data_IF_470412696546
#
_entry.id   IF_470412696546
#
_cell.length_a   1.000
_cell.length_b   1.000
_cell.length_c   1.000
_cell.angle_alpha   90.00
_cell.angle_beta   90.00
_cell.angle_gamma   90.00
#
_symmetry.space_group_name_H-M   'P 1'
#
loop_
_entity.id
_entity.type
_entity.pdbx_description
1 polymer ?
#
# COMPACT_ATOMS: atom_id res chain seq x y z
N UNK A 1 -11.62 64.50 22.96
CA UNK A 1 -11.87 63.40 21.83
C UNK A 1 -10.39 62.39 21.73
N UNK A 2 -9.77 61.23 22.09
CA UNK A 2 -9.00 60.48 21.52
C UNK A 2 -9.07 59.50 21.24
N UNK A 3 -9.34 59.73 19.88
CA UNK A 3 -9.31 58.78 19.11
C UNK A 3 -8.32 57.48 18.73
N UNK A 4 -8.09 56.88 19.91
CA UNK A 4 -7.11 55.80 19.73
C UNK A 4 -7.30 54.71 18.53
N UNK A 5 -6.30 54.81 17.11
CA UNK A 5 -6.48 54.47 16.15
C UNK A 5 -5.62 53.18 16.54
N UNK A 6 -6.27 52.25 16.71
CA UNK A 6 -5.58 50.69 16.69
C UNK A 6 -4.95 50.48 15.26
N UNK A 7 -3.89 50.95 14.82
CA UNK A 7 -3.41 50.63 13.86
C UNK A 7 -2.25 49.75 14.07
N UNK A 8 -2.96 48.68 14.62
CA UNK A 8 -1.95 47.35 15.10
C UNK A 8 -1.42 46.66 13.44
N UNK A 9 -0.46 47.02 13.12
CA UNK A 9 0.36 46.58 12.14
C UNK A 9 0.82 45.26 12.42
N UNK A 10 -0.40 43.77 11.69
CA UNK A 10 -0.14 42.35 12.38
C UNK A 10 1.34 42.43 11.86
N UNK A 11 2.29 41.88 12.71
CA UNK A 11 3.59 41.35 12.20
C UNK A 11 3.31 39.81 12.02
N UNK A 12 2.93 40.36 10.41
CA UNK A 12 3.20 38.59 10.49
C UNK A 12 4.52 37.97 10.42
N UNK A 13 5.03 36.97 11.66
CA UNK A 13 5.74 36.08 11.60
C UNK A 13 5.65 34.75 10.14
N UNK A 14 7.02 35.58 9.70
CA UNK A 14 7.29 34.18 8.52
C UNK A 14 8.04 33.69 9.04
N UNK A 15 7.68 32.28 8.95
CA UNK A 15 8.97 31.27 9.11
C UNK A 15 9.52 30.35 8.00
N UNK A 16 10.94 30.57 7.76
CA UNK A 16 11.52 29.83 7.27
C UNK A 16 11.42 28.45 7.63
N UNK A 17 11.31 27.48 6.56
CA UNK A 17 11.31 25.68 6.16
C UNK A 17 12.48 25.61 5.77
N UNK A 18 13.84 24.88 5.79
CA UNK A 18 14.55 24.58 5.08
C UNK A 18 14.50 23.39 4.36
N UNK A 19 13.13 22.78 3.64
CA UNK A 19 12.62 21.72 3.14
C UNK A 19 12.25 21.29 1.90
N UNK A 20 12.19 20.25 1.38
CA UNK A 20 11.52 20.38 0.14
C UNK A 20 9.90 20.76 -0.14
N UNK A 21 9.92 22.13 -0.82
CA UNK A 21 8.46 22.42 -1.29
C UNK A 21 7.67 22.07 -1.83
N UNK A 22 8.33 20.47 -2.66
CA UNK A 22 7.04 20.43 -3.67
C UNK A 22 6.93 19.21 -2.24
N UNK A 23 7.20 18.20 -2.19
CA UNK A 23 6.64 17.15 -0.79
C UNK A 23 5.78 18.00 0.32
N UNK A 24 6.45 19.19 0.57
CA UNK A 24 5.25 20.33 1.46
C UNK A 24 3.70 20.36 0.74
N UNK A 25 3.95 20.50 -0.17
CA UNK A 25 2.21 20.92 -1.20
C UNK A 25 1.35 19.57 -0.42
N UNK A 26 2.06 18.08 -0.52
CA UNK A 26 1.01 17.22 0.34
C UNK A 26 0.79 16.97 1.38
N UNK A 27 2.07 17.41 2.03
CA UNK A 27 1.81 17.94 3.70
C UNK A 27 0.45 18.77 3.64
N UNK A 28 0.34 19.78 3.35
CA UNK A 28 -0.48 20.39 3.56
C UNK A 28 -1.98 20.53 2.63
N UNK A 29 -1.93 19.41 1.34
CA UNK A 29 -3.21 18.73 0.84
C UNK A 29 -3.47 17.75 2.17
N UNK A 30 -2.93 16.87 2.55
CA UNK A 30 -3.01 15.90 4.06
C UNK A 30 -3.80 16.71 4.82
N UNK A 31 -3.27 17.81 5.73
CA UNK A 31 -3.86 18.61 6.60
C UNK A 31 -4.82 18.74 6.34
N UNK A 32 -5.59 19.65 5.35
CA UNK A 32 -6.85 19.61 4.72
C UNK A 32 -7.73 18.97 4.90
N UNK A 33 -7.36 17.90 3.92
CA UNK A 33 -8.19 16.93 3.64
C UNK A 33 -8.18 15.69 4.79
N UNK A 34 -7.64 15.70 5.59
CA UNK A 34 -7.00 14.25 6.27
C UNK A 34 -6.93 12.89 5.24
N UNK A 35 -6.82 12.81 4.02
CA UNK A 35 -6.77 11.44 3.36
C UNK A 35 -5.70 11.92 1.84
N UNK A 36 -4.92 10.61 1.56
CA UNK A 36 -3.58 11.14 0.94
C UNK A 36 -4.14 10.99 -0.67
N UNK A 37 -5.53 11.21 -1.62
CA UNK A 37 -6.14 11.10 -2.43
C UNK A 37 -4.98 11.40 -3.65
N UNK A 38 -4.39 12.24 -3.44
CA UNK A 38 -3.60 13.31 -4.30
C UNK A 38 -2.20 12.30 -5.18
N UNK A 39 -1.97 11.53 -4.15
CA UNK A 39 -0.92 10.23 -4.33
C UNK A 39 -1.10 8.85 -5.13
N UNK A 40 0.16 8.86 -6.18
CA UNK A 40 -0.14 7.87 -6.61
C UNK A 40 -0.04 6.22 -5.69
N UNK A 41 -0.24 5.15 -6.71
CA UNK A 41 -0.15 3.76 -5.80
C UNK A 41 1.43 3.48 -5.49
N UNK A 42 1.54 3.38 -4.25
CA UNK A 42 2.70 2.57 -3.81
C UNK A 42 3.91 2.04 -4.52
N UNK A 43 3.26 1.05 -5.72
CA UNK A 43 3.88 0.46 -6.60
C UNK A 43 4.58 1.45 -7.87
N UNK A 44 3.60 2.60 -7.93
CA UNK A 44 4.63 3.25 -9.23
C UNK A 44 5.68 4.42 -9.10
N UNK A 45 5.73 4.80 -7.21
CA UNK A 45 6.66 4.93 -7.32
C UNK A 45 7.28 5.25 -5.43
N UNK A 46 7.43 4.19 -5.71
CA UNK A 46 8.21 4.23 -3.73
C UNK A 46 8.95 5.08 -3.28
N UNK A 47 9.76 5.64 -4.28
CA UNK A 47 11.12 6.64 -3.48
C UNK A 47 9.78 8.03 -2.88
N UNK A 48 8.81 8.05 -3.83
CA UNK A 48 8.22 9.67 -3.48
C UNK A 48 7.37 8.96 -2.01
N UNK A 49 6.81 7.82 -1.90
CA UNK A 49 6.10 7.53 -0.62
C UNK A 49 6.99 7.86 0.59
N UNK A 50 8.37 7.39 0.48
CA UNK A 50 9.55 7.05 1.10
C UNK A 50 9.81 8.76 1.50
N UNK A 51 10.28 9.75 0.84
CA UNK A 51 10.55 10.86 0.96
C UNK A 51 9.15 11.77 1.44
N UNK A 52 8.27 11.36 1.49
CA UNK A 52 6.91 11.95 1.84
C UNK A 52 6.55 11.68 3.38
N UNK A 53 6.62 9.87 3.80
CA UNK A 53 6.97 10.08 4.96
C UNK A 53 7.94 10.73 5.97
N UNK A 54 9.31 10.30 5.24
CA UNK A 54 10.33 11.43 6.29
C UNK A 54 9.60 12.71 6.37
N UNK A 55 9.28 13.22 5.49
CA UNK A 55 8.74 14.95 5.93
C UNK A 55 7.80 14.78 6.66
N UNK A 56 6.67 13.45 6.67
CA UNK A 56 5.87 13.85 8.12
C UNK A 56 6.04 13.44 9.02
N UNK A 57 7.23 12.69 9.16
CA UNK A 57 7.81 12.46 10.30
C UNK A 57 8.83 13.43 11.18
N UNK A 58 9.26 14.61 10.07
CA UNK A 58 9.77 15.97 10.28
C UNK A 58 9.04 16.38 10.81
N UNK A 59 7.65 16.73 10.39
CA UNK A 59 6.48 17.72 10.38
C UNK A 59 5.69 17.27 12.10
N UNK A 60 5.82 15.90 12.22
CA UNK A 60 5.33 15.46 13.64
C UNK A 60 3.78 14.90 13.34
N UNK A 61 3.74 14.28 11.77
CA UNK A 61 2.10 14.39 11.18
C UNK A 61 1.91 12.73 11.62
N UNK A 62 1.47 11.74 12.91
CA UNK A 62 1.61 10.67 13.06
C UNK A 62 0.80 10.09 12.32
N UNK A 63 -0.22 10.52 11.90
CA UNK A 63 -1.58 10.13 11.35
C UNK A 63 -0.97 10.06 9.51
N UNK A 64 -0.50 10.77 9.52
CA UNK A 64 -0.20 10.94 7.98
C UNK A 64 1.21 9.69 7.81
N UNK A 65 2.01 9.90 8.70
CA UNK A 65 3.28 8.59 9.06
C UNK A 65 2.40 7.32 8.59
N UNK A 66 1.64 7.04 9.46
CA UNK A 66 0.89 5.66 9.73
C UNK A 66 0.05 5.20 8.25
N UNK A 67 -0.49 6.13 7.82
CA UNK A 67 -1.26 6.25 6.62
C UNK A 67 0.05 5.63 5.40
N UNK A 68 1.03 6.32 5.52
CA UNK A 68 2.37 6.22 4.69
C UNK A 68 3.04 5.01 4.76
N UNK A 69 2.93 4.10 5.99
CA UNK A 69 3.07 3.19 6.05
C UNK A 69 2.49 1.70 5.38
N UNK A 70 0.95 2.03 4.97
CA UNK A 70 -0.03 0.90 4.00
C UNK A 70 0.88 0.72 3.10
N UNK A 71 1.55 -0.24 2.65
CA UNK A 71 2.02 -0.02 1.19
C UNK A 71 1.27 -1.14 0.37
N UNK A 72 0.17 -1.78 1.18
CA UNK A 72 -0.57 -2.59 0.26
C UNK A 72 -2.01 -2.79 1.24
N UNK A 73 -3.13 -3.02 0.81
CA UNK A 73 -4.34 -3.13 1.46
C UNK A 73 -4.51 -4.64 0.62
N UNK A 74 -4.45 -5.51 2.12
CA UNK A 74 -5.57 -6.98 1.32
C UNK A 74 -6.46 -6.99 1.80
N UNK A 75 -7.64 -7.46 1.25
CA UNK A 75 -8.82 -7.84 0.97
C UNK A 75 -9.65 -9.34 1.25
N UNK A 76 -9.48 -9.67 2.24
CA UNK A 76 -10.23 -11.53 2.68
C UNK A 76 -11.71 -11.39 2.03
N UNK A 77 -12.49 -11.58 1.24
CA UNK A 77 -13.36 -12.25 0.33
C UNK A 77 -13.58 -13.77 0.54
N UNK A 78 -13.06 -14.04 0.30
CA UNK A 78 -13.12 -15.86 0.09
C UNK A 78 -11.97 -16.71 -0.19
N UNK A 79 -12.08 -18.14 0.13
CA UNK A 79 -11.10 -18.90 0.37
C UNK A 79 -10.77 -19.09 -1.23
N UNK A 80 -9.77 -19.03 -1.76
CA UNK A 80 -9.06 -19.13 -2.84
C UNK A 80 -9.38 -17.54 -3.75
N UNK A 81 -9.30 -16.72 -2.94
CA UNK A 81 -9.47 -15.18 -3.82
C UNK A 81 -8.00 -14.53 -4.46
N UNK A 82 -7.97 -13.64 -4.96
CA UNK A 82 -7.17 -12.79 -5.66
C UNK A 82 -6.36 -11.73 -4.77
N UNK A 83 -7.40 -11.45 -4.20
CA UNK A 83 -7.28 -9.97 -2.80
C UNK A 83 -6.47 -10.21 -1.89
N UNK A 84 -6.60 -11.56 -1.17
CA UNK A 84 -6.30 -11.31 0.02
C UNK A 84 -4.55 -11.88 0.04
N UNK A 85 -4.48 -11.48 1.45
CA UNK A 85 -2.93 -11.67 2.05
C UNK A 85 -2.16 -12.81 0.97
N UNK A 86 -2.53 -13.84 1.12
CA UNK A 86 -1.80 -15.51 1.12
C UNK A 86 -1.71 -15.10 -0.65
N UNK A 87 -2.71 -14.55 -1.00
CA UNK A 87 -2.14 -14.70 -2.81
C UNK A 87 -1.77 -13.53 -2.99
N UNK A 88 -1.58 -12.36 -2.27
CA UNK A 88 -0.38 -11.13 -2.39
C UNK A 88 1.11 -11.69 -2.27
N UNK A 89 1.28 -12.65 -0.97
CA UNK A 89 2.50 -13.42 -0.97
C UNK A 89 2.41 -14.31 -2.06
N UNK A 90 1.61 -15.20 -2.74
CA UNK A 90 2.34 -16.06 -3.00
C UNK A 90 2.26 -15.96 -5.04
N UNK A 91 1.95 -14.74 -4.89
CA UNK A 91 2.22 -13.96 -6.40
C UNK A 91 3.63 -13.37 -6.18
N UNK A 92 4.43 -13.60 -5.41
CA UNK A 92 5.46 -12.46 -4.95
C UNK A 92 5.04 -10.80 -5.03
N UNK A 93 3.96 -10.44 -4.18
CA UNK A 93 3.58 -9.09 -4.69
C UNK A 93 2.82 -8.68 -5.86
N UNK A 94 2.05 -9.73 -6.72
CA UNK A 94 1.91 -9.92 -7.70
C UNK A 94 3.18 -10.10 -8.83
N UNK A 95 4.21 -10.14 -8.28
CA UNK A 95 5.35 -10.72 -9.73
C UNK A 95 5.69 -12.10 -10.40
N UNK A 96 4.95 -12.93 -9.78
CA UNK A 96 4.80 -14.25 -10.54
C UNK A 96 3.39 -15.44 -10.37
N UNK A 97 3.21 -16.40 -10.98
CA UNK A 97 2.04 -16.42 -10.95
C UNK A 97 2.37 -17.23 -9.29
N UNK A 98 0.99 -17.64 -8.92
CA UNK A 98 0.59 -18.12 -7.43
C UNK A 98 1.60 -19.46 -6.81
N UNK A 99 2.25 -19.36 -5.75
CA UNK A 99 2.87 -20.44 -5.37
C UNK A 99 2.60 -20.19 -3.72
N UNK A 100 1.87 -21.19 -2.93
CA UNK A 100 2.11 -21.57 -1.56
C UNK A 100 2.84 -20.56 -1.05
N UNK A 101 2.59 -19.98 -0.03
CA UNK A 101 3.66 -18.93 0.59
C UNK A 101 4.08 -19.48 1.81
N UNK A 102 3.22 -20.56 2.41
CA UNK A 102 4.01 -22.17 3.31
C UNK A 102 5.54 -22.83 2.80
N UNK A 103 5.17 -23.31 1.48
CA UNK A 103 5.65 -24.18 0.80
C UNK A 103 6.71 -23.76 0.62
N UNK A 104 6.87 -22.36 0.43
CA UNK A 104 7.92 -21.17 0.12
C UNK A 104 8.71 -20.94 1.33
N UNK A 105 8.31 -21.02 2.15
CA UNK A 105 9.16 -20.91 3.70
C UNK A 105 8.75 -18.97 4.18
N UNK A 106 8.13 -18.52 3.26
CA UNK A 106 7.61 -17.01 3.35
C UNK A 106 6.88 -16.96 4.54
N UNK A 107 5.62 -18.25 4.72
CA UNK A 107 4.65 -17.86 6.00
C UNK A 107 4.89 -19.40 6.82
N UNK A 108 4.91 -18.99 8.21
CA UNK A 108 5.02 -20.49 9.40
C UNK A 108 3.23 -20.26 10.03
N UNK A 109 3.06 -21.35 10.11
CA UNK A 109 1.46 -21.51 10.70
C UNK A 109 1.95 -22.25 12.17
N UNK A 110 1.93 -21.25 13.37
CA UNK A 110 2.01 -21.19 14.53
C UNK A 110 0.63 -21.72 15.32
N UNK A 111 0.08 -22.37 15.67
CA UNK A 111 -0.92 -22.94 16.45
C UNK A 111 -1.03 -22.50 18.14
N UNK A 112 -1.57 -20.88 18.24
CA UNK A 112 -1.89 -20.64 19.46
C UNK A 112 -3.02 -21.56 20.30
N UNK A 113 -2.12 -22.30 21.29
CA UNK A 113 -3.07 -23.33 21.93
C UNK A 113 -3.25 -22.27 23.19
N UNK A 114 -4.35 -21.13 22.89
CA UNK A 114 -5.35 -20.99 24.23
C UNK A 114 -5.64 -22.27 24.72
N UNK A 115 -5.29 -22.29 25.89
CA UNK A 115 -5.58 -23.12 27.47
C UNK A 115 -7.06 -24.33 26.68
N UNK A 116 -7.03 -25.20 26.21
CA UNK A 116 -8.78 -26.05 26.51
C UNK A 116 -8.41 -27.50 25.72
N UNK A 117 -8.63 -28.70 26.64
CA UNK A 117 -8.77 -29.60 26.79
C UNK A 117 -9.90 -29.80 25.30
N UNK A 118 -9.51 -30.50 24.41
CA UNK A 118 -10.81 -30.68 23.59
C UNK A 118 -10.05 -30.80 21.84
N UNK A 119 -9.20 -31.99 21.57
CA UNK A 119 -8.91 -32.91 20.54
C UNK A 119 -9.61 -32.19 19.63
N UNK A 120 -10.11 -31.21 18.55
CA UNK A 120 -10.20 -30.70 17.37
C UNK A 120 -9.47 -30.56 16.38
N UNK A 121 -9.00 -31.40 15.71
CA UNK A 121 -7.81 -30.87 14.66
C UNK A 121 -8.65 -30.35 13.42
N UNK A 122 -8.76 -28.96 13.46
CA UNK A 122 -9.07 -28.02 12.77
C UNK A 122 -7.44 -27.57 12.16
N UNK A 123 -6.73 -28.21 11.77
CA UNK A 123 -5.58 -27.87 10.49
C UNK A 123 -5.89 -26.90 9.54
N UNK A 124 -5.94 -26.04 8.93
CA UNK A 124 -5.58 -25.36 8.32
C UNK A 124 -4.40 -25.57 7.74
N UNK A 125 -5.18 -26.92 6.38
CA UNK A 125 -4.37 -27.82 5.86
C UNK A 125 -3.89 -26.52 4.72
N UNK A 126 -2.87 -25.77 4.68
CA UNK A 126 -2.41 -24.77 3.56
C UNK A 126 -1.79 -25.53 2.62
N UNK A 127 -1.58 -26.93 2.85
CA UNK A 127 -1.52 -27.58 1.41
C UNK A 127 -2.40 -28.13 0.71
N UNK A 128 -3.46 -28.12 1.24
CA UNK A 128 -4.89 -28.18 0.45
C UNK A 128 -5.51 -26.65 -0.03
N UNK A 129 -5.17 -25.68 0.19
CA UNK A 129 -5.18 -24.60 -0.36
C UNK A 129 -4.40 -25.38 -1.83
N UNK A 130 -5.62 -25.00 -3.22
CA UNK A 130 -5.33 -25.70 -4.60
C UNK A 130 -4.32 -24.84 -5.11
N UNK A 131 -3.34 -25.49 -5.53
CA UNK A 131 -2.17 -25.08 -6.89
C UNK A 131 -3.27 -24.84 -7.51
N UNK A 132 -3.71 -23.78 -7.88
CA UNK A 132 -4.81 -23.01 -8.77
C UNK A 132 -4.58 -23.92 -9.78
N UNK A 133 -5.68 -24.84 -10.16
CA UNK A 133 -5.93 -25.41 -11.66
C UNK A 133 -6.03 -24.21 -11.98
N UNK A 134 -4.88 -23.11 -12.93
CA UNK A 134 -5.32 -22.44 -13.74
C UNK A 134 -5.94 -22.83 -14.92
N UNK A 135 -7.32 -22.73 -14.70
CA UNK A 135 -7.86 -22.86 -16.07
C UNK A 135 -7.34 -21.68 -16.82
N UNK A 136 -6.83 -22.55 -18.11
CA UNK A 136 -6.28 -21.89 -19.10
C UNK A 136 -7.05 -20.65 -19.49
N UNK A 137 -6.94 -19.43 -19.07
CA UNK A 137 -8.09 -18.12 -19.49
C UNK A 137 -6.97 -17.96 -20.44
N UNK A 138 -6.86 -18.62 -22.13
CA UNK A 138 -6.44 -18.22 -23.09
C UNK A 138 -7.26 -16.64 -22.95
N UNK A 139 -6.54 -15.57 -22.84
CA UNK A 139 -6.66 -13.97 -23.68
C UNK A 139 -5.89 -14.00 -24.49
N UNK A 140 -6.83 -13.21 -25.30
CA UNK A 140 -6.21 -13.27 -26.97
C UNK A 140 -4.71 -13.21 -27.31
N UNK A 141 -4.44 -13.99 -28.15
CA UNK A 141 -3.14 -13.65 -29.14
C UNK A 141 -3.42 -12.26 -29.71
N UNK A 142 -2.24 -11.65 -29.59
CA UNK A 142 -1.80 -10.34 -30.15
C UNK A 142 -1.08 -11.07 -31.40
N UNK A 143 -1.50 -11.34 -32.37
CA UNK A 143 -1.32 -11.72 -33.77
C UNK A 143 -0.46 -10.95 -33.63
N UNK A 144 0.98 -10.83 -33.84
CA UNK A 144 2.03 -9.92 -34.82
C UNK A 144 2.00 -9.91 -35.81
N UNK A 145 1.02 -9.48 -36.42
CA UNK A 145 1.10 -9.62 -38.15
C UNK A 145 2.44 -8.91 -38.76
N UNK A 146 3.24 -9.66 -38.98
CA UNK A 146 4.74 -9.48 -39.45
C UNK A 146 4.29 -8.36 -41.37
N UNK A 147 5.42 -7.23 -40.88
CA UNK A 147 4.93 -6.53 -42.48
C UNK A 147 5.13 -7.10 -43.69
N UNK A 148 4.24 -7.77 -44.63
CA UNK A 148 4.48 -8.70 -46.14
C UNK A 148 5.80 -7.40 -46.67
N UNK A 149 7.33 -7.70 -47.16
CA UNK A 149 7.94 -7.26 -47.89
C UNK A 149 6.94 -7.62 -49.38
N UNK A 150 7.00 -6.58 -50.17
CA UNK A 150 6.57 -6.02 -51.27
C UNK A 150 8.19 -6.31 -52.12
N UNK A 151 8.30 -6.88 -53.15
CA UNK A 151 8.87 -7.09 -53.94
C UNK A 151 8.97 -6.42 -54.90
#
# INVERSE_FOLDING_TARGET
MLQESWGGCGVHDTFFLDRDPELFQHILAFLRSGSLHRLPPFADDPGLWRALREEALFFGIDAMSDALAVTHRCTYLRTGDSEGLLHWLGTDRGRRQYRNPHTEGVVCVVSSRAGGRGNVDHRLDLNRIPTLGLGQHTGPSLVTRRPRRVS
#
